data_IF_158106688274
#
_entry.id   IF_158106688274
#
_cell.length_a   1.000
_cell.length_b   1.000
_cell.length_c   1.000
_cell.angle_alpha   90.00
_cell.angle_beta   90.00
_cell.angle_gamma   90.00
#
_symmetry.space_group_name_H-M   'P 1'
#
loop_
_entity.id
_entity.type
_entity.pdbx_description
1 polymer ?
#
# COMPACT_ATOMS: atom_id res chain seq x y z
N UNK A 1 30.06 57.95 0.22
CA UNK A 1 28.52 57.40 -0.53
C UNK A 1 28.75 56.06 -0.14
N UNK A 2 28.20 55.45 0.33
CA UNK A 2 26.42 55.13 0.02
C UNK A 2 26.38 54.14 -0.49
N UNK A 3 27.48 52.59 -0.29
CA UNK A 3 27.25 51.19 -1.23
C UNK A 3 27.36 50.04 -0.08
N UNK A 4 27.03 49.75 1.44
CA UNK A 4 27.70 49.01 1.94
C UNK A 4 26.30 48.55 2.81
N UNK A 5 24.84 48.50 3.02
CA UNK A 5 24.35 47.82 3.82
C UNK A 5 23.00 46.91 3.47
N UNK A 6 23.59 46.45 2.23
CA UNK A 6 21.78 45.97 1.59
C UNK A 6 22.14 44.37 0.90
N UNK A 7 22.91 43.45 1.45
CA UNK A 7 23.61 42.23 0.94
C UNK A 7 23.08 41.23 1.88
N UNK A 8 22.73 41.29 3.01
CA UNK A 8 22.23 40.39 4.30
C UNK A 8 21.10 40.01 4.54
N UNK A 9 20.43 40.56 3.60
CA UNK A 9 18.19 39.33 3.75
C UNK A 9 17.95 38.51 2.68
N UNK A 10 18.62 37.92 1.80
CA UNK A 10 18.40 37.37 0.78
C UNK A 10 18.44 35.38 1.28
N UNK A 11 19.86 35.32 1.80
CA UNK A 11 19.87 34.02 2.17
C UNK A 11 18.54 32.99 3.15
N UNK A 12 17.41 33.50 3.50
CA UNK A 12 16.70 33.16 5.12
C UNK A 12 15.39 32.97 4.44
N UNK A 13 15.23 32.84 3.05
CA UNK A 13 13.51 32.66 2.44
C UNK A 13 13.92 31.37 1.78
N UNK A 14 15.09 30.44 1.80
CA UNK A 14 14.65 29.18 0.30
C UNK A 14 14.89 27.89 1.33
N UNK A 15 14.53 28.47 3.09
CA UNK A 15 14.03 27.19 3.85
C UNK A 15 13.18 27.01 3.81
N UNK A 16 11.80 27.61 2.83
CA UNK A 16 10.87 27.44 3.12
C UNK A 16 10.21 25.72 2.59
N UNK A 17 10.55 24.84 3.45
CA UNK A 17 10.71 23.41 2.78
C UNK A 17 9.66 23.22 2.20
N UNK A 18 10.03 22.17 1.19
CA UNK A 18 9.38 21.33 0.38
C UNK A 18 8.64 20.21 1.61
N UNK A 19 6.93 20.94 2.55
CA UNK A 19 6.12 21.00 2.89
C UNK A 19 5.76 19.18 2.39
N UNK A 20 6.39 18.05 2.82
CA UNK A 20 6.32 16.65 2.45
C UNK A 20 4.95 16.73 2.92
N UNK A 21 4.02 16.14 1.53
CA UNK A 21 2.78 15.69 1.84
C UNK A 21 2.33 14.78 2.90
N UNK A 22 1.67 14.41 4.12
CA UNK A 22 1.54 13.63 4.79
C UNK A 22 0.82 12.38 4.24
N UNK A 23 1.45 11.75 4.35
CA UNK A 23 1.36 9.57 4.09
C UNK A 23 -0.11 9.76 4.90
N UNK A 24 -0.29 9.84 5.74
CA UNK A 24 -1.49 9.90 6.73
C UNK A 24 -2.41 11.16 7.17
N UNK A 25 -3.96 10.79 6.50
CA UNK A 25 -5.02 12.02 6.70
C UNK A 25 -6.24 11.21 7.65
N UNK A 26 -6.54 11.15 8.83
CA UNK A 26 -7.41 10.58 9.57
C UNK A 26 -8.41 11.28 8.96
N UNK A 27 -9.50 10.43 8.99
CA UNK A 27 -10.85 10.84 8.59
C UNK A 27 -11.67 11.76 9.62
N UNK A 28 -11.81 12.84 9.12
CA UNK A 28 -12.59 13.74 10.03
C UNK A 28 -13.90 13.22 10.91
N UNK A 29 -13.90 13.60 12.75
CA UNK A 29 -15.13 12.99 12.71
C UNK A 29 -16.22 13.80 12.13
N UNK A 30 -16.11 14.91 11.86
CA UNK A 30 -17.05 15.58 11.19
C UNK A 30 -17.89 15.14 9.67
N UNK A 31 -17.18 14.76 9.24
CA UNK A 31 -17.21 13.50 7.81
C UNK A 31 -18.34 12.40 8.13
N UNK A 32 -17.42 11.42 9.07
CA UNK A 32 -18.08 10.29 9.50
C UNK A 32 -19.55 10.56 10.36
N UNK A 33 -19.99 11.50 10.46
CA UNK A 33 -21.75 12.13 10.59
C UNK A 33 -22.15 12.02 9.73
N UNK A 34 -21.69 12.23 8.43
CA UNK A 34 -22.16 12.89 6.89
C UNK A 34 -22.22 11.24 5.86
N UNK A 35 -21.58 10.65 6.48
CA UNK A 35 -21.32 9.07 5.45
C UNK A 35 -21.90 8.35 5.56
N UNK A 36 -23.08 7.89 5.18
CA UNK A 36 -24.35 6.67 5.07
C UNK A 36 -23.67 5.96 4.23
N UNK A 37 -23.14 5.74 3.11
CA UNK A 37 -22.70 4.85 2.19
C UNK A 37 -21.30 5.04 1.36
N UNK A 38 -20.72 3.91 1.19
CA UNK A 38 -19.11 4.30 -0.04
C UNK A 38 -19.24 3.23 -0.49
N UNK A 39 -18.51 3.35 -2.37
CA UNK A 39 -18.08 2.87 -3.11
C UNK A 39 -16.71 2.44 -2.99
N UNK A 40 -16.05 1.24 -2.13
CA UNK A 40 -15.04 1.19 -2.18
C UNK A 40 -14.36 0.09 -3.62
N UNK A 41 -12.71 0.76 -4.36
CA UNK A 41 -12.39 0.44 -4.79
C UNK A 41 -11.33 -0.38 -5.01
N UNK A 42 -11.29 -0.99 -4.98
CA UNK A 42 -9.48 -2.24 -4.86
C UNK A 42 -9.22 -2.40 -6.84
N UNK A 43 -7.83 -1.62 -6.46
CA UNK A 43 -7.46 -1.49 -7.33
C UNK A 43 -5.68 -1.77 -7.70
N UNK A 44 -5.64 -3.06 -8.87
CA UNK A 44 -4.25 -3.77 -8.67
C UNK A 44 -4.22 -3.99 -9.76
N UNK A 45 -3.00 -2.64 -10.32
CA UNK A 45 -2.87 -2.50 -11.49
C UNK A 45 -1.35 -3.16 -11.83
N UNK A 46 -1.01 -4.17 -11.11
CA UNK A 46 0.32 -5.17 -11.69
C UNK A 46 -0.39 -6.48 -12.12
N UNK A 47 0.15 -7.10 -12.49
CA UNK A 47 -0.14 -8.39 -13.61
C UNK A 47 0.70 -9.35 -12.97
N UNK A 48 2.36 -9.00 -12.56
CA UNK A 48 3.22 -9.29 -12.35
C UNK A 48 4.23 -8.84 -11.07
N UNK A 49 4.54 -9.87 -10.40
CA UNK A 49 5.75 -9.40 -9.40
C UNK A 49 6.98 -8.75 -9.77
N UNK A 50 7.22 -7.63 -9.11
CA UNK A 50 8.54 -6.78 -9.92
C UNK A 50 9.56 -7.25 -8.52
N UNK A 51 10.54 -7.24 -9.37
CA UNK A 51 11.79 -6.84 -8.13
C UNK A 51 12.71 -5.71 -8.02
N UNK A 52 12.60 -4.87 -6.58
CA UNK A 52 12.50 -3.29 -6.24
C UNK A 52 13.84 -3.27 -6.98
N UNK A 53 14.36 -1.87 -7.69
CA UNK A 53 15.11 -1.83 -7.74
C UNK A 53 16.04 -0.50 -6.74
N UNK A 54 17.22 -0.40 -6.70
CA UNK A 54 17.91 0.44 -5.83
C UNK A 54 18.06 1.59 -6.46
N UNK A 55 17.37 2.40 -6.56
CA UNK A 55 17.53 4.08 -7.21
C UNK A 55 19.05 4.41 -7.39
N UNK A 56 20.32 5.10 -6.73
CA UNK A 56 21.49 4.78 -7.13
C UNK A 56 22.04 3.98 -8.06
N UNK A 57 21.60 3.10 -9.00
CA UNK A 57 21.57 2.08 -9.91
C UNK A 57 20.66 2.62 -11.58
N UNK A 58 19.94 3.34 -11.06
CA UNK A 58 19.02 3.68 -12.25
C UNK A 58 20.13 4.57 -13.60
N UNK A 59 20.80 5.25 -12.76
CA UNK A 59 21.90 5.53 -14.26
C UNK A 59 22.29 4.96 -14.85
N UNK A 60 22.33 3.71 -15.35
CA UNK A 60 22.86 2.80 -16.25
C UNK A 60 21.58 1.61 -16.62
N UNK A 61 20.39 2.27 -16.86
CA UNK A 61 18.97 1.32 -16.98
C UNK A 61 18.19 2.01 -17.99
N UNK A 62 18.53 3.00 -18.82
CA UNK A 62 17.93 3.54 -19.96
C UNK A 62 17.97 2.79 -20.97
N UNK A 63 17.78 1.56 -20.98
CA UNK A 63 17.43 0.96 -22.47
C UNK A 63 17.36 -0.56 -22.39
N UNK A 64 17.78 -1.17 -21.24
CA UNK A 64 17.45 -2.34 -21.21
C UNK A 64 16.74 -2.73 -20.08
N UNK A 65 15.21 -4.00 -20.07
CA UNK A 65 14.91 -4.10 -19.26
C UNK A 65 14.77 -4.21 -18.08
N UNK A 66 14.07 -4.19 -17.16
CA UNK A 66 13.89 -4.09 -15.28
C UNK A 66 14.88 -5.02 -14.84
N UNK A 67 15.40 -6.41 -15.69
CA UNK A 67 15.93 -7.12 -14.82
C UNK A 67 17.77 -7.14 -14.94
N UNK A 68 18.27 -6.11 -16.16
CA UNK A 68 19.29 -5.85 -16.44
C UNK A 68 20.16 -5.16 -15.16
N UNK A 69 19.38 -4.01 -14.65
CA UNK A 69 19.58 -3.00 -13.91
C UNK A 69 20.34 -3.55 -12.51
N UNK A 70 19.97 -4.65 -11.92
CA UNK A 70 20.15 -5.23 -10.81
C UNK A 70 21.60 -6.06 -11.03
N UNK A 71 21.45 -6.10 -12.01
CA UNK A 71 23.06 -7.29 -12.79
C UNK A 71 24.12 -6.29 -12.57
N UNK A 72 23.75 -5.18 -13.36
CA UNK A 72 25.32 -4.17 -13.36
C UNK A 72 26.43 -3.91 -12.29
N UNK A 73 26.14 -4.17 -11.27
CA UNK A 73 26.54 -4.62 -10.14
C UNK A 73 27.03 -5.64 -9.46
N UNK A 74 26.94 -6.74 -10.43
CA UNK A 74 27.29 -7.92 -10.20
C UNK A 74 28.25 -8.69 -11.91
N UNK A 75 29.08 -7.97 -11.99
CA UNK A 75 30.12 -8.41 -13.16
C UNK A 75 30.13 -9.92 -13.44
N UNK A 76 29.17 -10.72 -14.00
CA UNK A 76 29.12 -11.83 -14.19
C UNK A 76 27.64 -12.37 -14.80
N UNK A 77 28.13 -12.70 -16.55
CA UNK A 77 26.87 -12.95 -17.35
C UNK A 77 25.92 -14.13 -17.00
N UNK A 78 26.67 -15.45 -16.22
CA UNK A 78 26.16 -16.53 -15.88
C UNK A 78 25.33 -16.06 -14.65
N UNK A 79 25.74 -15.08 -13.71
CA UNK A 79 24.74 -14.79 -12.81
C UNK A 79 23.54 -14.18 -13.16
N UNK A 80 23.54 -13.27 -14.16
CA UNK A 80 21.94 -13.02 -14.96
C UNK A 80 20.90 -14.22 -15.38
N UNK A 81 21.75 -15.02 -16.00
CA UNK A 81 20.98 -15.76 -16.57
C UNK A 81 20.33 -16.64 -15.40
N UNK A 82 20.81 -17.07 -14.49
CA UNK A 82 20.48 -17.50 -13.00
C UNK A 82 19.55 -17.19 -12.24
N UNK A 83 19.74 -15.71 -12.21
CA UNK A 83 18.51 -14.40 -11.55
C UNK A 83 17.40 -14.82 -12.86
N UNK A 84 17.18 -14.24 -14.22
CA UNK A 84 16.27 -14.53 -14.96
C UNK A 84 15.31 -15.67 -14.71
N UNK A 85 15.83 -17.04 -14.87
CA UNK A 85 15.54 -18.16 -14.38
C UNK A 85 14.46 -18.38 -13.32
N UNK A 86 15.22 -17.48 -12.29
CA UNK A 86 14.79 -17.99 -10.68
C UNK A 86 13.57 -16.73 -10.69
N UNK A 87 13.38 -15.52 -10.99
CA UNK A 87 12.54 -14.84 -11.27
C UNK A 87 11.47 -15.66 -11.90
N UNK A 88 11.83 -16.21 -13.31
CA UNK A 88 10.73 -16.76 -14.29
C UNK A 88 10.17 -18.17 -13.12
N UNK A 89 10.51 -18.85 -12.45
CA UNK A 89 10.13 -19.64 -11.71
C UNK A 89 9.24 -19.13 -11.03
N UNK A 90 9.76 -18.32 -9.68
CA UNK A 90 8.92 -17.54 -9.15
C UNK A 90 7.27 -17.14 -9.77
N UNK A 91 7.64 -16.09 -10.66
CA UNK A 91 6.57 -15.89 -11.74
C UNK A 91 5.64 -16.80 -12.14
N UNK A 92 6.16 -18.18 -12.95
CA UNK A 92 5.31 -19.13 -13.34
C UNK A 92 4.78 -19.83 -11.98
N UNK A 93 5.25 -20.14 -10.81
CA UNK A 93 4.62 -20.41 -9.25
C UNK A 93 3.46 -19.78 -9.29
N UNK A 94 3.72 -18.68 -9.42
CA UNK A 94 2.47 -17.63 -9.29
C UNK A 94 1.07 -17.43 -10.06
N UNK A 95 1.41 -18.00 -11.39
CA UNK A 95 0.23 -18.00 -12.24
C UNK A 95 -1.23 -18.24 -12.17
N UNK A 96 -1.34 -19.71 -11.27
CA UNK A 96 -2.67 -19.78 -10.38
C UNK A 96 -3.02 -18.88 -8.70
N UNK A 97 -2.46 -17.72 -8.66
CA UNK A 97 -2.47 -17.27 -8.07
C UNK A 97 -3.05 -15.69 -8.10
N UNK A 98 -4.34 -15.46 -7.80
CA UNK A 98 -5.48 -14.31 -8.03
C UNK A 98 -4.60 -13.38 -7.15
N UNK A 99 -3.78 -12.80 -6.89
CA UNK A 99 -3.86 -11.46 -5.74
C UNK A 99 -5.08 -9.98 -5.60
N UNK A 100 -5.50 -10.41 -6.66
CA UNK A 100 -6.96 -9.48 -7.11
C UNK A 100 -8.06 -9.88 -6.25
N UNK A 101 -8.12 -11.49 -6.45
CA UNK A 101 -9.26 -12.11 -5.80
C UNK A 101 -8.74 -11.42 -4.10
N UNK A 102 -7.80 -12.05 -4.01
CA UNK A 102 -7.45 -12.14 -2.78
C UNK A 102 -6.94 -10.36 -1.66
N UNK A 103 -6.98 -9.87 -2.36
CA UNK A 103 -6.70 -8.08 -1.94
C UNK A 103 -8.34 -7.80 -1.76
N UNK A 104 -9.48 -8.22 -2.78
CA UNK A 104 -10.79 -7.77 -3.17
C UNK A 104 -11.38 -8.46 -1.69
N UNK A 105 -11.10 -9.59 -1.20
CA UNK A 105 -11.81 -10.57 -0.25
C UNK A 105 -11.47 -10.11 0.71
N UNK A 106 -10.12 -9.88 1.54
CA UNK A 106 -9.33 -9.20 2.38
C UNK A 106 -10.67 -7.50 2.96
N UNK A 107 -10.25 -6.99 1.58
CA UNK A 107 -11.26 -5.45 1.74
C UNK A 107 -12.28 -5.32 1.94
N UNK A 108 -12.95 -6.52 1.53
CA UNK A 108 -14.44 -7.32 1.28
C UNK A 108 -14.72 -7.39 3.05
N UNK A 109 -13.99 -8.43 3.58
CA UNK A 109 -14.04 -9.00 4.80
C UNK A 109 -14.23 -7.96 5.86
N UNK A 110 -12.83 -7.22 6.13
CA UNK A 110 -12.38 -6.00 6.80
C UNK A 110 -13.37 -5.06 7.18
N UNK A 111 -13.60 -4.78 5.72
CA UNK A 111 -14.33 -3.10 5.73
C UNK A 111 -16.01 -3.65 6.08
N UNK A 112 -16.68 -5.02 5.74
CA UNK A 112 -17.66 -5.26 6.50
C UNK A 112 -17.78 -4.96 7.59
N UNK A 113 -16.85 -4.63 8.80
CA UNK A 113 -16.92 -4.77 9.88
C UNK A 113 -17.29 -3.34 10.40
N UNK A 114 -16.83 -2.36 9.70
CA UNK A 114 -17.34 -1.02 10.11
C UNK A 114 -18.62 -0.59 10.19
N UNK A 115 -18.97 -0.17 11.51
CA UNK A 115 -20.19 -0.18 11.74
C UNK A 115 -21.10 1.15 10.79
N UNK A 116 -20.75 2.32 10.76
CA UNK A 116 -21.00 3.23 10.99
C UNK A 116 -20.97 3.91 9.05
N UNK A 117 -20.73 3.45 8.23
CA UNK A 117 -20.80 3.09 7.01
C UNK A 117 -22.11 2.06 6.72
N UNK A 118 -23.16 2.38 6.32
CA UNK A 118 -24.37 1.53 6.40
C UNK A 118 -24.11 0.38 4.98
N UNK A 119 -24.00 0.65 3.90
CA UNK A 119 -23.98 0.44 2.55
C UNK A 119 -22.88 0.27 1.85
N UNK A 120 -21.83 -0.35 1.64
CA UNK A 120 -20.34 -0.59 1.11
C UNK A 120 -20.76 -1.37 -0.54
N UNK A 121 -20.61 -0.52 -1.30
CA UNK A 121 -19.99 -1.81 -2.33
C UNK A 121 -18.70 -1.71 -3.06
N UNK A 122 -18.34 -2.81 -2.64
CA UNK A 122 -16.61 -3.72 -3.40
C UNK A 122 -16.48 -3.60 -4.21
N UNK A 123 -15.76 -3.25 -5.16
CA UNK A 123 -15.61 -3.35 -6.31
C UNK A 123 -13.85 -3.60 -6.76
N UNK A 124 -13.78 -4.35 -7.79
CA UNK A 124 -12.28 -4.38 -7.94
C UNK A 124 -12.16 -3.60 -9.88
N UNK A 125 -10.99 -3.39 -9.82
CA UNK A 125 -10.45 -1.98 -10.86
C UNK A 125 -9.33 -2.60 -11.33
N UNK A 126 -9.16 -3.08 -11.93
CA UNK A 126 -7.42 -3.88 -12.71
C UNK A 126 -7.02 -3.13 -13.36
N UNK A 127 -7.43 -1.72 -13.89
CA UNK A 127 -6.56 -0.73 -14.16
C UNK A 127 -6.19 0.77 -13.02
N UNK A 128 -5.25 0.73 -13.70
CA UNK A 128 -4.46 2.24 -12.94
C UNK A 128 -4.99 3.46 -13.52
N UNK A 129 -5.92 3.48 -14.78
CA UNK A 129 -5.89 4.29 -15.52
C UNK A 129 -6.95 5.35 -15.06
N UNK A 130 -5.99 6.68 -15.06
CA UNK A 130 -6.89 7.86 -14.12
C UNK A 130 -8.40 7.96 -14.80
N UNK A 131 -8.32 7.94 -16.72
CA UNK A 131 -9.66 7.94 -17.08
C UNK A 131 -10.97 7.34 -16.39
N UNK A 132 -10.35 5.59 -16.26
CA UNK A 132 -11.24 5.20 -15.80
C UNK A 132 -11.87 5.51 -14.44
N UNK A 133 -10.87 5.27 -13.66
CA UNK A 133 -11.29 6.01 -11.89
C UNK A 133 -12.47 6.87 -12.30
N UNK A 134 -11.84 7.91 -13.03
CA UNK A 134 -12.88 9.53 -12.83
C UNK A 134 -14.16 8.82 -13.30
N UNK A 135 -13.97 8.06 -14.58
CA UNK A 135 -15.51 7.43 -14.87
C UNK A 135 -16.17 6.68 -13.85
N UNK A 136 -15.78 5.93 -13.04
CA UNK A 136 -16.45 5.03 -12.22
C UNK A 136 -16.72 6.26 -10.93
N UNK A 137 -15.80 7.21 -10.69
CA UNK A 137 -16.08 8.29 -9.44
C UNK A 137 -17.17 9.22 -10.24
N UNK A 138 -16.95 9.72 -11.19
CA UNK A 138 -18.74 9.73 -11.82
C UNK A 138 -19.73 9.41 -11.54
N UNK A 139 -19.84 8.18 -11.89
CA UNK A 139 -20.95 6.91 -12.03
C UNK A 139 -21.13 6.63 -10.67
N UNK A 140 -20.27 6.90 -9.42
CA UNK A 140 -20.92 6.66 -8.10
C UNK A 140 -21.74 7.64 -7.56
N UNK A 141 -22.54 7.09 -7.01
CA UNK A 141 -23.25 8.13 -6.21
C UNK A 141 -23.87 7.80 -4.98
N UNK A 142 -22.55 7.51 -4.27
CA UNK A 142 -22.18 7.05 -2.75
C UNK A 142 -21.61 8.52 -2.49
N UNK A 143 -21.95 8.48 -1.11
CA UNK A 143 -21.08 9.65 -0.02
C UNK A 143 -19.74 9.77 -0.48
N UNK A 144 -19.28 8.68 -0.23
CA UNK A 144 -17.79 8.38 -0.56
C UNK A 144 -17.60 7.85 -1.74
N UNK A 145 -16.33 8.33 -2.51
CA UNK A 145 -15.38 7.15 -3.30
C UNK A 145 -14.23 7.35 -2.86
N UNK A 146 -14.27 5.87 -1.80
CA UNK A 146 -12.81 5.10 -2.02
C UNK A 146 -11.99 4.26 -2.72
N UNK A 147 -10.96 4.54 -2.63
CA UNK A 147 -9.82 3.54 -3.36
C UNK A 147 -8.94 3.44 -3.08
N UNK A 148 -8.72 1.86 -2.97
CA UNK A 148 -7.56 1.17 -2.11
C UNK A 148 -6.56 0.94 -3.26
N UNK A 149 -5.30 1.36 -3.75
CA UNK A 149 -4.47 0.60 -4.23
C UNK A 149 -3.17 -0.29 -3.83
N UNK A 150 -3.27 -1.20 -3.99
CA UNK A 150 -2.28 -2.34 -3.90
C UNK A 150 -0.84 -2.21 -4.98
N UNK A 151 -0.20 -2.43 -4.21
CA UNK A 151 1.35 -2.54 -4.89
C UNK A 151 1.69 -3.82 -4.10
N UNK A 152 2.86 -4.90 -5.13
CA UNK A 152 3.76 -5.51 -4.27
C UNK A 152 4.81 -6.00 -5.26
N UNK A 153 6.14 -5.57 -4.58
CA UNK A 153 7.53 -6.30 -5.22
C UNK A 153 8.13 -6.91 -3.94
N UNK A 154 9.05 -8.01 -4.61
CA UNK A 154 10.57 -8.38 -3.92
C UNK A 154 11.71 -7.04 -3.88
N UNK A 155 12.35 -7.04 -2.32
CA UNK A 155 13.22 -6.28 -2.26
C UNK A 155 14.30 -6.91 -3.14
N UNK A 156 15.39 -5.80 -3.34
CA UNK A 156 16.59 -5.73 -4.47
C UNK A 156 17.83 -6.85 -4.26
N UNK A 157 17.49 -7.76 -2.88
CA UNK A 157 18.50 -8.69 -2.88
C UNK A 157 17.66 -9.83 -2.41
N UNK A 158 15.88 -10.15 -2.70
CA UNK A 158 15.43 -11.11 -2.96
C UNK A 158 14.38 -11.30 -1.51
N UNK A 159 14.95 -10.92 -0.26
CA UNK A 159 14.85 -10.89 1.06
C UNK A 159 13.70 -10.80 1.44
N UNK A 160 12.95 -9.75 1.01
CA UNK A 160 11.31 -9.25 1.65
C UNK A 160 10.66 -9.06 0.64
N UNK A 161 8.98 -9.75 1.06
CA UNK A 161 8.43 -9.82 0.12
C UNK A 161 7.58 -8.50 0.63
N UNK A 162 7.43 -7.54 -0.23
CA UNK A 162 6.44 -6.27 0.09
C UNK A 162 4.91 -5.82 -0.80
N UNK A 163 4.32 -5.76 0.31
CA UNK A 163 2.77 -5.54 0.07
C UNK A 163 2.34 -3.85 0.40
N UNK A 164 2.21 -2.87 -0.53
CA UNK A 164 1.91 -1.31 -0.36
C UNK A 164 0.12 -1.13 -0.13
N UNK A 165 -0.40 -0.66 0.31
CA UNK A 165 -1.68 -0.15 0.41
C UNK A 165 -1.54 0.99 0.33
N UNK A 166 -2.33 1.67 -0.86
CA UNK A 166 -2.65 3.02 -0.46
C UNK A 166 -4.27 3.22 -0.85
N UNK A 167 -4.51 3.82 0.35
CA UNK A 167 -6.12 4.31 0.62
C UNK A 167 -6.30 5.82 0.26
N UNK A 168 -7.41 6.03 -0.03
CA UNK A 168 -8.00 7.06 -0.44
C UNK A 168 -9.41 7.24 -0.48
N UNK A 169 -9.97 8.28 0.82
CA UNK A 169 -11.83 8.49 0.79
C UNK A 169 -11.85 9.52 0.22
N UNK A 170 -12.44 9.74 -0.75
CA UNK A 170 -12.74 11.20 -1.90
C UNK A 170 -14.25 11.38 -1.66
N UNK A 171 -14.61 12.84 -0.95
CA UNK A 171 -16.27 13.12 -0.78
C UNK A 171 -17.23 13.53 -2.33
N UNK A 172 -17.70 12.76 -2.66
CA UNK A 172 -18.64 12.61 -3.65
C UNK A 172 -20.34 13.46 -3.34
N UNK A 173 -20.42 13.39 -2.48
CA UNK A 173 -21.55 14.86 -2.05
C UNK A 173 -21.43 16.10 -1.83
N UNK A 174 -22.66 17.22 -1.98
CA UNK A 174 -21.78 18.37 -1.94
C UNK A 174 -22.32 18.63 -0.53
N UNK A 175 -22.93 18.01 0.54
CA UNK A 175 -22.28 18.29 1.85
C UNK A 175 -20.79 17.88 2.41
N UNK A 176 -20.48 16.63 2.00
CA UNK A 176 -18.89 16.34 2.19
C UNK A 176 -17.54 17.24 1.14
N UNK A 177 -18.17 17.64 0.33
CA UNK A 177 -17.04 18.39 -0.74
C UNK A 177 -16.89 19.76 -0.17
N UNK A 178 -18.74 20.62 1.18
CA UNK A 178 -18.00 21.67 1.21
C UNK A 178 -17.57 21.65 2.48
N UNK A 179 -17.68 20.36 3.31
CA UNK A 179 -16.95 20.44 4.52
C UNK A 179 -15.44 19.90 4.49
N UNK A 180 -14.86 19.63 2.56
CA UNK A 180 -13.71 19.18 2.81
C UNK A 180 -12.93 20.79 2.38
N UNK A 181 -13.52 21.71 1.19
CA UNK A 181 -13.08 22.85 1.03
C UNK A 181 -13.29 23.34 2.94
N UNK A 182 -14.06 23.63 3.55
CA UNK A 182 -13.94 24.58 4.89
C UNK A 182 -12.67 24.14 5.29
N UNK A 183 -12.55 22.57 5.42
CA UNK A 183 -11.37 22.21 6.33
C UNK A 183 -9.89 22.62 5.86
N UNK A 184 -10.00 22.69 4.69
CA UNK A 184 -8.84 23.10 3.61
C UNK A 184 -8.85 24.32 3.47
N UNK A 185 -9.71 25.12 3.83
CA UNK A 185 -9.50 26.64 3.46
C UNK A 185 -8.35 27.72 3.73
N UNK A 186 -7.68 27.89 3.48
CA UNK A 186 -6.39 28.67 3.33
C UNK A 186 -5.06 27.99 2.83
N UNK A 187 -5.07 26.56 2.37
CA UNK A 187 -4.48 25.78 1.40
C UNK A 187 -4.53 25.90 0.40
N UNK A 188 -2.88 26.98 -0.66
CA UNK A 188 -2.75 26.80 -1.70
C UNK A 188 -3.14 25.73 -3.07
N UNK A 189 -3.77 24.86 -2.81
CA UNK A 189 -3.77 23.68 -3.78
C UNK A 189 -4.91 22.88 -3.40
N UNK A 190 -6.20 23.34 -3.58
CA UNK A 190 -7.34 23.14 -3.56
C UNK A 190 -7.39 23.37 -5.43
N UNK A 191 -6.90 22.26 -6.33
CA UNK A 191 -7.41 22.67 -7.57
C UNK A 191 -9.06 22.15 -7.99
N UNK A 192 -9.51 23.50 -8.08
CA UNK A 192 -10.58 23.87 -8.56
C UNK A 192 -11.21 23.93 -9.58
N UNK A 193 -10.28 23.70 -10.92
CA UNK A 193 -10.36 23.80 -12.22
C UNK A 193 -10.66 22.43 -12.90
N UNK A 194 -10.83 21.75 -12.06
CA UNK A 194 -11.57 20.27 -13.32
C UNK A 194 -11.90 19.13 -11.75
N UNK A 195 -13.32 18.60 -12.39
CA UNK A 195 -14.12 17.74 -12.19
C UNK A 195 -13.04 16.50 -11.15
N UNK A 196 -12.87 16.65 -10.16
CA UNK A 196 -12.16 15.38 -8.66
C UNK A 196 -10.86 14.92 -9.53
N UNK A 197 -9.96 15.44 -10.06
CA UNK A 197 -8.49 14.51 -10.54
C UNK A 197 -8.47 14.39 -8.76
N UNK A 198 -7.90 12.85 -8.57
CA UNK A 198 -8.23 12.12 -7.83
C UNK A 198 -6.61 12.09 -6.97
N UNK A 199 -6.52 13.52 -7.15
CA UNK A 199 -5.50 14.26 -6.38
C UNK A 199 -5.41 13.60 -4.64
N UNK A 200 -4.67 13.10 -3.97
CA UNK A 200 -4.37 12.89 -2.82
C UNK A 200 -4.68 13.88 -1.81
N UNK A 201 -3.80 15.22 -1.98
CA UNK A 201 -4.72 16.59 -1.11
C UNK A 201 -6.37 16.71 -1.48
N UNK A 202 -7.10 15.72 -2.16
CA UNK A 202 -8.36 16.02 -2.16
C UNK A 202 -8.88 14.98 -1.39
N UNK A 203 -8.66 13.98 -1.04
CA UNK A 203 -9.09 13.00 0.01
C UNK A 203 -9.67 13.22 1.23
N UNK A 204 -10.73 12.95 2.49
CA UNK A 204 -11.07 13.25 3.45
C UNK A 204 -10.12 12.43 4.13
N UNK A 205 -9.56 11.34 3.82
CA UNK A 205 -9.39 10.72 4.30
C UNK A 205 -7.78 9.89 3.76
N UNK A 206 -6.99 9.60 4.29
CA UNK A 206 -5.85 8.93 3.34
C UNK A 206 -4.82 7.87 4.80
N UNK A 207 -4.10 6.83 3.66
CA UNK A 207 -3.42 6.03 4.42
C UNK A 207 -2.45 5.64 3.61
N UNK A 208 -1.03 5.51 3.77
CA UNK A 208 -0.01 4.28 3.27
C UNK A 208 0.38 3.37 4.11
N UNK A 209 0.02 2.15 3.98
CA UNK A 209 0.23 1.25 4.55
C UNK A 209 1.26 0.32 4.07
N UNK A 210 2.24 -0.47 4.31
CA UNK A 210 3.52 -1.22 3.80
C UNK A 210 3.42 -2.75 4.85
N UNK A 211 3.15 -3.72 4.03
CA UNK A 211 3.55 -4.63 5.04
C UNK A 211 4.53 -4.80 4.31
N UNK A 212 5.74 -5.67 5.05
CA UNK A 212 6.71 -6.52 4.67
C UNK A 212 7.09 -7.84 5.40
N UNK A 213 7.49 -8.85 4.75
CA UNK A 213 7.29 -10.68 5.57
C UNK A 213 9.21 -10.58 4.66
N UNK A 214 9.99 -11.00 5.45
CA UNK A 214 11.15 -10.92 5.38
C UNK A 214 11.29 -12.67 5.57
N UNK A 215 11.99 -13.62 4.48
CA UNK A 215 12.60 -14.78 4.71
C UNK A 215 12.88 -15.08 6.11
N UNK A 216 13.11 -16.18 6.62
CA UNK A 216 13.59 -16.74 7.84
C UNK A 216 15.03 -16.58 8.17
N UNK A 217 15.83 -17.24 6.84
CA UNK A 217 17.42 -17.06 6.93
C UNK A 217 17.90 -16.10 5.86
N UNK A 218 18.70 -15.06 6.66
CA UNK A 218 19.78 -14.63 5.35
C UNK A 218 20.34 -15.21 4.50
N UNK A 219 19.75 -14.46 2.88
CA UNK A 219 20.68 -15.07 2.44
C UNK A 219 21.81 -14.04 1.78
N UNK A 220 22.97 -14.12 1.38
CA UNK A 220 24.05 -14.14 0.83
C UNK A 220 23.59 -13.29 -0.73
N UNK A 221 23.59 -14.37 -1.81
CA UNK A 221 22.81 -14.55 -3.10
C UNK A 221 21.49 -14.27 -3.06
N UNK A 222 21.23 -13.17 -3.98
CA UNK A 222 19.74 -13.01 -4.42
C UNK A 222 18.78 -14.11 -4.74
N UNK A 223 19.72 -14.40 -5.78
CA UNK A 223 19.09 -15.49 -6.33
C UNK A 223 18.60 -16.98 -5.71
N UNK A 224 19.13 -17.25 -4.20
CA UNK A 224 19.26 -18.21 -3.26
C UNK A 224 17.94 -17.48 -2.98
N UNK A 225 17.66 -16.66 -2.34
CA UNK A 225 16.45 -16.00 -1.26
C UNK A 225 15.09 -16.24 -2.53
N UNK A 226 15.72 -16.22 -3.81
CA UNK A 226 14.42 -15.86 -4.75
C UNK A 226 13.65 -17.69 -4.98
N UNK A 227 14.79 -18.21 -5.00
CA UNK A 227 14.49 -19.64 -5.14
C UNK A 227 13.89 -20.03 -3.58
N UNK A 228 13.63 -19.63 -2.55
CA UNK A 228 12.78 -20.11 -1.18
C UNK A 228 11.64 -19.56 -1.66
N UNK A 229 11.19 -18.51 -2.24
CA UNK A 229 10.36 -17.60 -2.87
C UNK A 229 9.66 -18.46 -4.12
N UNK A 230 9.93 -18.98 -4.42
CA UNK A 230 9.73 -20.17 -5.75
C UNK A 230 9.51 -21.50 -5.50
N UNK A 231 9.96 -22.07 -4.00
CA UNK A 231 9.63 -23.21 -3.74
C UNK A 231 8.80 -23.80 -3.63
N UNK A 232 8.10 -25.35 -3.44
CA UNK A 232 6.85 -25.56 -2.85
C UNK A 232 5.71 -25.10 -3.68
N UNK A 233 5.78 -24.61 -5.02
CA UNK A 233 4.59 -23.58 -5.82
C UNK A 233 4.53 -22.66 -5.25
N UNK A 234 5.44 -21.96 -4.84
CA UNK A 234 5.87 -20.70 -3.95
C UNK A 234 4.56 -19.66 -3.20
N UNK A 235 4.67 -21.52 -2.16
CA UNK A 235 4.00 -21.22 -0.99
C UNK A 235 3.93 -20.19 -0.29
N UNK A 236 5.30 -19.88 0.24
CA UNK A 236 5.54 -18.65 0.85
C UNK A 236 5.10 -17.64 0.28
N UNK A 237 5.15 -17.61 -0.93
CA UNK A 237 5.08 -15.86 -1.53
C UNK A 237 3.70 -15.62 -1.77
N UNK A 238 2.59 -17.09 -2.04
CA UNK A 238 1.39 -16.86 -1.75
C UNK A 238 0.81 -16.27 -0.43
N UNK A 239 1.51 -16.81 0.61
CA UNK A 239 1.05 -16.80 1.85
C UNK A 239 1.67 -15.14 2.40
N UNK A 240 2.53 -14.81 2.01
CA UNK A 240 3.37 -13.15 2.15
C UNK A 240 2.36 -12.00 1.32
N UNK A 241 1.94 -12.32 0.03
CA UNK A 241 1.12 -11.61 -0.33
C UNK A 241 -0.81 -11.41 0.11
N UNK A 242 -1.05 -12.92 0.45
CA UNK A 242 -2.14 -13.01 1.37
C UNK A 242 -2.50 -11.85 2.70
N UNK A 243 -1.41 -12.43 3.46
CA UNK A 243 -1.21 -11.83 5.02
C UNK A 243 -1.11 -10.28 4.47
N UNK A 244 -0.08 -9.78 3.84
CA UNK A 244 -0.08 -8.61 3.07
C UNK A 244 -1.33 -7.80 3.03
N UNK A 245 -1.86 -8.26 1.89
CA UNK A 245 -3.68 -7.36 1.70
C UNK A 245 -4.46 -8.15 3.00
N UNK A 246 -4.15 -8.95 3.67
CA UNK A 246 -5.19 -9.39 5.00
C UNK A 246 -4.96 -7.83 5.71
N UNK A 247 -3.91 -7.90 6.28
CA UNK A 247 -3.06 -6.77 7.48
C UNK A 247 -3.48 -5.36 6.94
N UNK A 248 -3.56 -5.35 5.81
CA UNK A 248 -3.45 -3.44 4.95
C UNK A 248 -4.93 -3.34 5.10
N UNK A 249 -5.96 -4.23 4.58
CA UNK A 249 -6.84 -4.43 5.17
C UNK A 249 -8.28 -4.04 6.31
N UNK A 250 -6.95 -4.95 7.39
CA UNK A 250 -7.62 -4.54 8.71
C UNK A 250 -7.20 -3.41 9.27
N UNK A 251 -5.79 -3.20 9.22
CA UNK A 251 -5.24 -1.39 9.49
C UNK A 251 -5.88 -0.65 9.12
N UNK A 252 -6.72 -0.61 7.63
CA UNK A 252 -8.01 0.42 7.09
C UNK A 252 -8.81 0.28 7.82
N UNK A 253 -9.27 -1.26 7.93
CA UNK A 253 -10.78 -0.81 8.73
C UNK A 253 -10.88 -0.38 10.36
N UNK A 254 -9.58 -0.81 10.97
CA UNK A 254 -9.42 -0.08 12.13
C UNK A 254 -9.83 1.53 12.27
N UNK A 255 -8.36 2.08 11.07
CA UNK A 255 -8.62 3.61 11.43
C UNK A 255 -9.93 3.97 11.22
N UNK A 256 -10.98 3.59 9.92
CA UNK A 256 -12.31 3.94 10.01
C UNK A 256 -12.94 3.63 11.15
N UNK A 257 -12.56 2.37 11.75
CA UNK A 257 -13.36 2.14 13.39
C UNK A 257 -12.98 3.23 14.23
N UNK A 258 -11.59 3.71 14.33
CA UNK A 258 -10.70 4.74 15.04
C UNK A 258 -11.73 6.18 15.02
N UNK A 259 -11.96 6.55 13.71
CA UNK A 259 -12.58 7.59 13.81
C UNK A 259 -13.83 7.61 14.44
N UNK A 260 -14.96 6.48 13.91
CA UNK A 260 -16.29 6.71 14.97
C UNK A 260 -16.34 6.93 16.37
N UNK A 261 -14.86 6.34 16.90
CA UNK A 261 -14.70 6.80 18.42
C UNK A 261 -14.37 8.26 18.79
N UNK A 262 -13.60 8.38 17.48
CA UNK A 262 -13.08 10.30 17.97
C UNK A 262 -11.93 9.74 18.57
N UNK A 263 -11.46 8.72 18.45
CA UNK A 263 -10.12 8.17 18.96
C UNK A 263 -9.04 8.20 17.55
N UNK A 264 -8.34 9.47 17.60
CA UNK A 264 -7.38 9.57 16.33
C UNK A 264 -6.17 8.47 16.97
N UNK A 265 -5.80 7.43 15.42
CA UNK A 265 -5.27 6.71 15.38
C UNK A 265 -3.77 7.59 15.67
N UNK A 266 -2.49 6.96 16.57
CA UNK A 266 -1.37 7.26 16.73
C UNK A 266 -0.89 8.08 15.13
N UNK A 267 -0.55 9.56 15.40
CA UNK A 267 -0.11 10.33 14.08
C UNK A 267 1.31 9.62 13.72
N UNK A 268 2.52 9.28 14.63
CA UNK A 268 3.41 8.73 14.35
C UNK A 268 3.51 7.36 15.88
N UNK A 269 4.71 6.72 15.88
CA UNK A 269 5.34 5.40 16.64
C UNK A 269 5.04 4.09 16.79
N UNK A 270 5.26 3.46 17.76
CA UNK A 270 4.67 1.96 17.43
C UNK A 270 3.50 1.34 17.59
N UNK A 271 2.76 0.62 17.28
CA UNK A 271 1.64 0.09 17.41
C UNK A 271 1.45 -1.56 17.12
N UNK A 272 0.61 -2.39 17.33
CA UNK A 272 0.29 -3.54 17.14
C UNK A 272 -1.28 -3.62 16.19
N UNK A 273 -0.89 -4.31 15.25
CA UNK A 273 -1.94 -4.78 14.64
C UNK A 273 -2.18 -6.22 15.05
N UNK A 274 -3.45 -6.75 14.93
CA UNK A 274 -4.17 -8.17 15.02
C UNK A 274 -4.27 -8.45 13.83
N UNK A 275 -3.67 -9.70 12.85
CA UNK A 275 -4.00 -10.66 12.60
C UNK A 275 -4.76 -11.69 12.53
N UNK A 276 -5.52 -12.29 12.37
CA UNK A 276 -6.21 -13.81 12.64
C UNK A 276 -5.46 -14.08 14.24
N UNK A 277 -5.49 -12.81 15.28
CA UNK A 277 -5.27 -13.55 16.50
C UNK A 277 -3.93 -13.07 16.68
N UNK A 278 -2.67 -13.29 15.67
CA UNK A 278 -1.39 -13.32 15.51
C UNK A 278 -1.42 -11.34 16.07
N UNK A 279 -0.20 -10.78 17.15
CA UNK A 279 -0.02 -9.93 17.24
C UNK A 279 1.39 -9.46 16.32
N UNK A 280 1.11 -8.51 15.69
CA UNK A 280 2.45 -7.73 14.45
C UNK A 280 2.67 -6.55 15.03
N UNK A 281 3.93 -6.47 14.96
CA UNK A 281 4.14 -5.15 15.38
C UNK A 281 4.30 -4.42 14.21
N UNK A 282 3.68 -2.94 14.42
CA UNK A 282 3.61 -1.70 13.42
C UNK A 282 4.73 -0.70 13.99
N UNK A 283 4.83 0.41 12.56
CA UNK A 283 5.58 1.68 13.50
C UNK A 283 4.50 2.50 12.44
N UNK A 284 4.46 3.45 12.37
CA UNK A 284 4.05 5.05 11.61
C UNK A 284 5.20 5.48 11.69
N UNK A 285 5.71 6.20 10.47
CA UNK A 285 7.00 7.48 10.95
C UNK A 285 6.24 8.48 10.62
N UNK A 286 6.80 9.47 10.75
CA UNK A 286 6.87 10.84 10.75
C UNK A 286 6.25 11.57 9.84
N UNK A 287 6.06 10.89 8.76
CA UNK A 287 5.48 11.17 7.25
C UNK A 287 4.14 10.44 7.30
N UNK A 288 3.73 9.66 8.38
CA UNK A 288 2.63 8.87 8.49
C UNK A 288 2.42 7.48 7.78
N UNK A 289 3.17 7.27 7.46
CA UNK A 289 3.42 6.06 6.54
C UNK A 289 3.45 4.40 7.45
N UNK A 290 2.61 3.89 7.79
CA UNK A 290 2.68 2.55 8.14
C UNK A 290 3.45 1.33 7.63
N UNK A 291 4.76 1.06 8.53
CA UNK A 291 5.60 -0.19 8.00
C UNK A 291 4.71 -1.44 9.18
N UNK A 292 4.53 -2.42 8.62
CA UNK A 292 4.44 -3.94 9.60
C UNK A 292 5.40 -4.79 9.16
N UNK A 293 6.10 -5.35 10.31
CA UNK A 293 7.58 -6.01 9.85
C UNK A 293 6.37 -7.13 10.21
N UNK A 294 6.56 -8.71 9.17
CA UNK A 294 6.33 -10.08 9.96
C UNK A 294 7.60 -10.94 9.46
N UNK A 295 8.08 -11.70 10.00
CA UNK A 295 8.91 -12.78 9.64
C UNK A 295 8.06 -14.34 9.59
N UNK A 296 8.52 -15.25 8.80
CA UNK A 296 7.92 -16.46 8.12
C UNK A 296 7.56 -17.13 9.80
N UNK A 297 9.02 -17.28 10.43
CA UNK A 297 8.90 -18.24 11.39
C UNK A 297 7.85 -17.76 12.59
N UNK A 298 6.96 -16.64 13.08
CA UNK A 298 6.23 -16.40 13.55
C UNK A 298 5.05 -16.86 13.18
N UNK A 299 4.61 -17.61 12.31
CA UNK A 299 3.37 -18.13 10.86
C UNK A 299 3.45 -19.53 10.78
N UNK A 300 4.69 -20.15 10.91
CA UNK A 300 4.97 -21.77 10.34
C UNK A 300 4.45 -22.52 11.26
N UNK A 301 4.25 -21.96 12.43
CA UNK A 301 3.17 -23.21 13.92
C UNK A 301 2.10 -22.86 13.93
N UNK A 302 1.01 -22.29 12.78
CA UNK A 302 -0.14 -22.20 13.06
C UNK A 302 -1.23 -23.23 11.71
N UNK A 303 -0.78 -23.87 10.79
CA UNK A 303 -0.89 -24.76 9.89
C UNK A 303 -0.63 -25.92 9.86
N UNK A 304 -0.55 -26.84 11.26
CA UNK A 304 -0.61 -28.45 11.35
C UNK A 304 -1.43 -29.06 11.95
N UNK A 305 -2.74 -28.26 11.84
CA UNK A 305 -3.61 -29.71 12.29
C UNK A 305 -3.68 -30.75 11.00
N UNK A 306 -3.24 -31.63 11.18
CA UNK A 306 -3.11 -33.02 10.67
C UNK A 306 -4.89 -33.42 10.02
N UNK A 307 -4.63 -33.65 8.62
CA UNK A 307 -6.20 -34.08 8.43
C UNK A 307 -6.62 -35.17 9.42
N UNK A 308 -7.67 -35.32 10.10
CA UNK A 308 -8.12 -36.05 10.74
C UNK A 308 -8.45 -37.66 9.52
N UNK A 309 -7.45 -39.03 9.70
CA UNK A 309 -7.66 -39.87 9.14
C UNK A 309 -9.03 -40.20 9.59
N UNK A 310 -10.33 -40.09 8.86
CA UNK A 310 -11.27 -41.10 8.89
C UNK A 310 -11.27 -42.30 9.07
N UNK A 311 -11.03 -43.00 9.66
CA UNK A 311 -10.93 -44.55 9.68
C UNK A 311 -12.49 -44.74 8.77
N UNK A 312 -12.19 -45.40 7.84
CA UNK A 312 -13.45 -46.43 7.52
C UNK A 312 -13.66 -47.55 8.34
N UNK A 313 -14.72 -48.20 8.56
CA UNK A 313 -15.36 -49.16 9.19
C UNK A 313 -15.45 -50.06 8.08
#
# INVERSE_FOLDING_TARGET
MRYLAMSTLVAATLLAGCATQPGFKPMPAAAVEKVKNSDINVIVPQKEIKLAINQSNLTAAAGGGLLFALIDTAVNNSRTDTAETTVANLRNSLLDFSFNDTAMDAVKRETGNISWIAEKNVQLITTGDNKQLEKVLADSKRDIFTTIAFFYELSADGQTMVVTGIANAYPNNDQLKTLQRDLYKGTTKLDDKTALHLNQLNSLYRDIITYRESLPDTYKEPAAALAVWGNADARLAKQALTDGANVIAAQLAQDFIAANSKTVAPADGQFTVVLQGHKLNATRDKTGHVTILSKTTDMATSTAAAPATTAAN
#
